data_IF_438072874422
#
_entry.id   IF_438072874422
#
_cell.length_a   1.000
_cell.length_b   1.000
_cell.length_c   1.000
_cell.angle_alpha   90.00
_cell.angle_beta   90.00
_cell.angle_gamma   90.00
#
_symmetry.space_group_name_H-M   'P 1'
#
loop_
_entity.id
_entity.type
_entity.pdbx_description
1 polymer ?
#
# COMPACT_ATOMS: atom_id res chain seq x y z
N UNK A 1 31.99 -27.66 21.27
CA UNK A 1 31.93 -26.79 22.46
C UNK A 1 31.30 -25.42 22.25
N UNK A 2 32.28 -25.21 21.57
CA UNK A 2 32.59 -23.21 20.96
C UNK A 2 30.72 -22.90 20.37
N UNK A 3 30.67 -23.88 19.46
CA UNK A 3 29.36 -24.01 19.10
C UNK A 3 28.50 -23.61 19.66
N UNK A 4 27.87 -24.23 20.62
CA UNK A 4 27.48 -24.47 21.76
C UNK A 4 27.35 -23.11 22.89
N UNK A 5 27.97 -22.36 23.05
CA UNK A 5 28.68 -20.93 24.13
C UNK A 5 28.12 -19.66 23.05
N UNK A 6 28.20 -19.80 21.75
CA UNK A 6 27.69 -19.19 20.71
C UNK A 6 26.19 -19.20 20.80
N UNK A 7 25.72 -20.26 20.08
CA UNK A 7 23.80 -20.23 20.56
C UNK A 7 23.49 -19.92 21.68
N UNK A 8 24.18 -20.24 22.65
CA UNK A 8 23.39 -20.24 23.72
C UNK A 8 23.28 -17.70 24.03
N UNK A 9 25.03 -17.69 23.82
CA UNK A 9 24.97 -16.27 23.66
C UNK A 9 23.68 -15.80 22.95
N UNK A 10 23.78 -16.07 21.49
CA UNK A 10 22.71 -15.30 20.48
C UNK A 10 20.58 -15.66 21.42
N UNK A 11 20.76 -17.02 21.69
CA UNK A 11 19.52 -17.04 22.87
C UNK A 11 19.33 -15.92 23.81
N UNK A 12 20.58 -15.72 24.60
CA UNK A 12 20.54 -15.26 25.47
C UNK A 12 20.66 -13.74 25.08
N UNK A 13 20.86 -12.91 23.88
CA UNK A 13 20.89 -11.81 23.67
C UNK A 13 19.39 -11.40 22.63
N UNK A 14 18.69 -12.68 21.95
CA UNK A 14 17.40 -12.24 21.36
C UNK A 14 16.70 -12.25 22.14
N UNK A 15 16.64 -13.21 23.52
CA UNK A 15 15.56 -12.70 24.42
C UNK A 15 15.28 -11.33 25.44
N UNK A 16 17.03 -10.96 25.35
CA UNK A 16 17.33 -9.44 26.10
C UNK A 16 16.78 -8.63 25.15
N UNK A 17 17.03 -8.75 24.47
CA UNK A 17 16.50 -7.61 23.24
C UNK A 17 15.19 -7.94 22.63
N UNK A 18 14.36 -8.73 22.67
CA UNK A 18 12.35 -9.42 23.46
C UNK A 18 12.09 -8.45 23.89
N UNK A 19 12.69 -8.65 25.00
CA UNK A 19 12.23 -7.78 26.50
C UNK A 19 12.63 -6.33 26.58
N UNK A 20 13.69 -6.02 26.27
CA UNK A 20 14.14 -4.47 26.07
C UNK A 20 13.51 -3.98 25.35
N UNK A 21 12.70 -4.35 24.12
CA UNK A 21 11.97 -4.15 22.96
C UNK A 21 10.44 -3.67 23.18
N UNK A 22 10.29 -4.41 24.03
CA UNK A 22 8.67 -4.77 24.96
C UNK A 22 8.13 -3.77 25.43
N UNK A 23 9.51 -3.31 25.85
CA UNK A 23 9.13 -1.73 27.26
C UNK A 23 9.31 -0.69 26.50
N UNK A 24 9.57 -0.58 25.31
CA UNK A 24 9.62 0.93 24.27
C UNK A 24 8.32 0.69 23.74
N UNK A 25 7.39 0.07 23.99
CA UNK A 25 5.81 0.63 23.70
C UNK A 25 4.98 0.32 24.63
N UNK A 26 5.40 0.33 25.91
CA UNK A 26 4.66 1.46 26.65
C UNK A 26 5.26 2.21 27.86
N UNK A 27 5.25 3.69 27.65
CA UNK A 27 5.00 4.49 28.79
C UNK A 27 5.35 5.90 28.39
N UNK A 28 4.98 6.86 27.81
CA UNK A 28 4.39 8.05 27.49
C UNK A 28 3.77 8.08 26.29
N UNK A 29 2.34 9.15 26.20
CA UNK A 29 1.71 9.51 25.48
C UNK A 29 0.28 8.67 24.84
N UNK A 30 -0.36 9.53 24.83
CA UNK A 30 -1.22 8.94 24.19
C UNK A 30 -1.66 8.11 22.53
N UNK A 31 -0.68 6.98 22.16
CA UNK A 31 -0.75 6.30 21.31
C UNK A 31 -2.04 5.74 21.23
N UNK A 32 -2.54 5.54 19.58
CA UNK A 32 -3.72 4.31 19.33
C UNK A 32 -3.75 3.20 19.87
N UNK A 33 -4.51 2.38 20.11
CA UNK A 33 -4.37 0.74 20.63
C UNK A 33 -3.95 -0.12 19.10
N UNK A 34 -3.29 -1.10 19.38
CA UNK A 34 -2.99 -1.81 19.04
C UNK A 34 -2.79 -3.22 19.44
N UNK A 35 -2.49 -4.47 18.75
CA UNK A 35 -1.97 -5.86 18.80
C UNK A 35 0.00 -5.70 19.32
N UNK A 36 0.30 -6.45 20.32
CA UNK A 36 1.64 -6.78 20.39
C UNK A 36 2.41 -6.86 19.58
N UNK A 37 3.36 -6.48 18.71
CA UNK A 37 4.52 -6.34 17.37
C UNK A 37 5.64 -7.19 18.20
N UNK A 38 5.83 -8.09 17.00
CA UNK A 38 7.19 -8.85 17.22
C UNK A 38 8.74 -8.04 16.84
N UNK A 39 9.65 -8.54 17.65
CA UNK A 39 11.10 -7.47 17.57
C UNK A 39 10.90 -7.48 16.37
N UNK A 40 11.99 -6.57 15.51
CA UNK A 40 12.37 -6.31 14.05
C UNK A 40 11.56 -6.19 13.05
N UNK A 41 10.66 -7.18 12.99
CA UNK A 41 9.40 -7.69 11.83
C UNK A 41 8.13 -6.79 12.04
N UNK A 42 7.79 -6.51 13.54
CA UNK A 42 6.91 -5.69 13.61
C UNK A 42 5.37 -7.05 13.74
N UNK A 43 4.65 -6.59 12.64
CA UNK A 43 2.60 -6.98 12.48
C UNK A 43 2.93 -7.49 11.27
N UNK A 44 4.26 -7.76 10.26
CA UNK A 44 4.32 -7.95 8.82
C UNK A 44 3.80 -9.22 9.26
N UNK A 45 4.20 -10.43 9.82
CA UNK A 45 3.69 -11.59 9.90
C UNK A 45 2.34 -12.17 10.41
N UNK A 46 1.19 -11.12 10.71
CA UNK A 46 0.57 -11.05 10.73
C UNK A 46 -0.52 -10.99 9.54
N UNK A 47 0.10 -10.46 8.64
CA UNK A 47 -0.89 -10.01 7.55
C UNK A 47 -1.07 -11.04 6.45
N UNK A 48 -0.30 -12.31 6.65
CA UNK A 48 -0.76 -13.55 5.46
C UNK A 48 -0.63 -12.78 3.85
N UNK A 49 -1.25 -14.01 3.48
CA UNK A 49 -1.45 -13.47 1.69
C UNK A 49 -2.58 -12.53 1.59
N UNK A 50 -3.28 -12.23 2.58
CA UNK A 50 -4.66 -10.84 2.07
C UNK A 50 -4.54 -10.08 2.92
N UNK A 51 -3.65 -8.90 3.16
CA UNK A 51 -3.46 -8.18 4.06
C UNK A 51 -4.03 -7.26 4.38
N UNK A 52 -5.84 -7.02 3.06
CA UNK A 52 -6.24 -6.20 3.26
C UNK A 52 -7.54 -6.91 4.36
N UNK A 53 -7.47 -8.37 4.23
CA UNK A 53 -8.53 -8.84 5.15
C UNK A 53 -7.86 -8.94 6.69
N UNK A 54 -6.59 -8.99 7.11
CA UNK A 54 -5.79 -8.90 7.93
C UNK A 54 -6.20 -7.97 8.74
N UNK A 55 -6.01 -6.86 8.13
CA UNK A 55 -5.93 -5.34 8.61
C UNK A 55 -7.64 -4.92 9.06
N UNK A 56 -8.59 -5.48 8.19
CA UNK A 56 -10.14 -5.18 8.40
C UNK A 56 -10.11 -5.77 9.79
N UNK A 57 -9.86 -7.25 10.03
CA UNK A 57 -10.05 -7.78 11.43
C UNK A 57 -9.18 -7.50 12.02
N UNK A 58 -8.23 -6.88 12.68
CA UNK A 58 -7.42 -6.30 12.98
C UNK A 58 -8.18 -5.03 13.30
N UNK A 59 -8.84 -4.16 12.86
CA UNK A 59 -9.91 -2.54 13.31
C UNK A 59 -10.94 -3.21 13.43
N UNK A 60 -11.70 -4.44 13.19
CA UNK A 60 -12.53 -4.79 14.24
C UNK A 60 -12.33 -5.23 15.91
N UNK A 61 -11.33 -5.24 16.00
CA UNK A 61 -11.07 -5.80 17.52
C UNK A 61 -10.55 -4.64 18.16
N UNK A 62 -9.42 -3.71 17.43
CA UNK A 62 -8.76 -2.48 18.19
C UNK A 62 -9.56 -1.61 17.79
N UNK A 63 -10.38 -1.21 16.49
CA UNK A 63 -11.07 -0.09 16.61
C UNK A 63 -10.98 0.60 15.69
N UNK A 64 -11.43 2.25 15.20
CA UNK A 64 -11.00 2.53 13.86
C UNK A 64 -9.94 3.22 13.50
N UNK A 65 -8.78 3.40 14.57
CA UNK A 65 -7.43 4.27 14.48
C UNK A 65 -6.44 2.97 15.24
N UNK A 66 -5.40 2.26 14.36
CA UNK A 66 -5.00 1.43 15.20
C UNK A 66 -3.43 1.45 14.91
N UNK A 67 -2.63 1.24 16.22
CA UNK A 67 -1.15 1.67 16.09
C UNK A 67 -1.02 0.12 15.14
N UNK A 68 0.24 -0.31 14.57
CA UNK A 68 0.81 -0.83 13.64
C UNK A 68 2.67 -0.53 13.39
N UNK A 69 2.90 -1.59 13.03
CA UNK A 69 4.57 -1.25 12.72
C UNK A 69 5.05 -2.61 11.17
N UNK A 70 5.44 -2.12 10.58
CA UNK A 70 5.85 -2.98 9.24
C UNK A 70 7.59 -2.92 9.33
N UNK A 71 8.13 -4.20 9.83
CA UNK A 71 9.37 -4.27 10.17
C UNK A 71 9.80 -2.72 11.04
N UNK A 72 10.79 -2.09 10.68
CA UNK A 72 11.35 -1.06 11.20
C UNK A 72 10.44 0.60 11.36
N UNK A 73 8.90 0.52 10.48
CA UNK A 73 8.16 1.23 9.85
C UNK A 73 7.03 1.88 10.74
N UNK A 74 7.03 2.84 11.56
CA UNK A 74 5.81 2.80 12.48
C UNK A 74 4.29 3.24 11.28
N UNK A 75 3.44 2.38 11.74
CA UNK A 75 2.16 2.44 10.66
C UNK A 75 1.05 3.05 11.63
N UNK A 76 -0.02 3.64 11.15
CA UNK A 76 -1.24 3.78 11.94
C UNK A 76 -2.35 3.34 10.52
N UNK A 77 -3.08 2.53 10.87
CA UNK A 77 -4.15 1.87 10.22
C UNK A 77 -5.38 2.67 10.60
N UNK A 78 -6.03 3.17 9.76
CA UNK A 78 -7.53 3.88 9.96
C UNK A 78 -8.55 3.16 8.88
N UNK A 79 -9.45 3.41 9.32
CA UNK A 79 -10.51 2.20 9.21
C UNK A 79 -12.00 2.34 8.67
N UNK A 80 -12.45 4.14 9.46
CA UNK A 80 -13.76 4.49 9.32
C UNK A 80 -13.79 5.45 8.00
N UNK A 81 -15.05 5.89 7.57
CA UNK A 81 -15.42 7.28 6.82
C UNK A 81 -14.77 8.50 7.29
N UNK A 82 -15.24 8.05 8.51
CA UNK A 82 -15.02 9.60 9.72
C UNK A 82 -13.40 9.96 9.45
N UNK A 83 -12.61 8.78 9.67
CA UNK A 83 -11.08 8.84 10.07
C UNK A 83 -10.30 8.91 8.69
N UNK A 84 -10.87 8.43 7.85
CA UNK A 84 -10.50 8.52 6.22
C UNK A 84 -10.64 10.45 5.95
N UNK A 85 -12.09 10.73 6.14
CA UNK A 85 -12.12 12.51 5.92
C UNK A 85 -10.99 12.97 6.81
N UNK A 86 -11.09 13.06 7.99
CA UNK A 86 -9.97 13.65 8.77
C UNK A 86 -8.20 13.38 8.35
N UNK A 87 -8.25 12.54 7.51
CA UNK A 87 -6.39 12.43 6.87
C UNK A 87 -6.38 12.88 5.65
N UNK A 88 -7.53 12.54 4.92
CA UNK A 88 -7.75 12.94 3.24
C UNK A 88 -8.53 13.77 2.58
N UNK A 89 -9.05 14.67 3.36
CA UNK A 89 -9.56 15.87 3.57
C UNK A 89 -9.17 17.06 4.45
N UNK A 90 -9.29 16.85 5.56
CA UNK A 90 -9.71 17.48 6.94
C UNK A 90 -7.85 18.34 6.88
N UNK A 91 -7.10 17.19 7.33
CA UNK A 91 -5.78 17.51 7.20
C UNK A 91 -4.83 16.38 6.12
N UNK A 92 -5.14 16.79 4.72
CA UNK A 92 -4.71 16.03 3.61
C UNK A 92 -3.34 16.67 3.66
N UNK A 93 -3.31 18.01 3.85
CA UNK A 93 -1.72 18.51 3.53
C UNK A 93 -0.49 18.13 4.48
N UNK A 94 -1.02 17.32 5.80
CA UNK A 94 -0.28 16.98 6.39
C UNK A 94 0.33 15.35 6.21
N UNK A 95 -0.93 14.71 5.64
CA UNK A 95 -0.47 13.65 5.23
C UNK A 95 -0.16 13.04 4.18
N UNK A 96 0.29 13.90 3.15
CA UNK A 96 0.48 14.54 1.81
C UNK A 96 1.12 13.73 0.99
N UNK A 97 2.27 13.46 1.97
CA UNK A 97 3.70 12.48 2.22
C UNK A 97 3.73 11.06 1.68
N UNK A 98 5.02 10.98 1.08
CA UNK A 98 4.84 9.43 0.66
C UNK A 98 6.02 8.82 1.13
N UNK A 99 5.68 7.58 1.84
CA UNK A 99 6.54 6.92 2.34
C UNK A 99 7.62 5.83 1.39
N UNK A 100 9.24 6.55 1.44
CA UNK A 100 9.98 5.76 0.58
C UNK A 100 10.56 4.98 0.61
N UNK A 101 10.20 4.04 -0.39
CA UNK A 101 10.50 2.60 -1.10
C UNK A 101 11.35 2.66 -1.99
N UNK A 102 12.43 1.68 -1.63
CA UNK A 102 13.04 1.50 -2.59
C UNK A 102 13.22 0.95 -3.75
N UNK A 103 12.58 0.55 -3.68
CA UNK A 103 11.53 -0.32 -5.09
C UNK A 103 10.99 0.59 -5.91
N UNK A 104 10.33 1.65 -5.13
CA UNK A 104 9.80 3.06 -5.60
C UNK A 104 10.09 3.56 -6.39
N UNK A 105 11.65 3.87 -5.88
CA UNK A 105 12.22 4.70 -6.23
C UNK A 105 13.27 4.43 -7.72
N UNK A 106 13.29 3.29 -7.51
CA UNK A 106 13.79 2.32 -8.95
C UNK A 106 12.40 2.70 -10.16
N UNK A 107 11.47 2.52 -9.77
CA UNK A 107 10.21 2.13 -10.57
C UNK A 107 9.31 3.96 -11.28
N UNK A 108 9.74 5.02 -10.32
CA UNK A 108 9.38 5.93 -10.32
C UNK A 108 10.68 7.08 -10.74
N UNK A 109 11.50 7.00 -11.48
CA UNK A 109 12.31 7.53 -12.10
C UNK A 109 13.38 8.38 -10.51
N UNK A 110 13.72 8.07 -9.21
CA UNK A 110 13.74 8.47 -7.87
C UNK A 110 12.75 9.17 -7.27
N UNK A 111 11.68 8.83 -7.74
CA UNK A 111 10.62 9.25 -6.91
C UNK A 111 10.13 10.41 -7.53
N UNK A 112 10.14 10.73 -8.51
CA UNK A 112 9.94 11.60 -9.63
C UNK A 112 8.82 11.51 -10.65
N UNK A 113 7.55 11.24 -10.17
CA UNK A 113 6.17 11.01 -10.65
C UNK A 113 5.11 11.42 -9.41
N UNK A 114 4.41 11.27 -10.44
CA UNK A 114 2.80 11.52 -9.97
C UNK A 114 2.09 10.95 -8.56
N UNK A 115 2.73 9.90 -8.36
CA UNK A 115 2.22 8.89 -7.60
C UNK A 115 2.64 8.82 -6.13
N UNK A 116 4.18 8.99 -6.67
CA UNK A 116 5.50 8.59 -5.25
C UNK A 116 6.38 9.86 -5.38
N UNK A 117 6.32 11.28 -5.67
CA UNK A 117 6.58 12.11 -5.33
C UNK A 117 5.79 12.83 -3.91
N UNK A 118 6.53 13.37 -3.11
CA UNK A 118 6.08 14.18 -1.81
C UNK A 118 5.63 15.45 -2.35
N UNK A 119 4.96 16.08 -1.86
CA UNK A 119 3.83 17.32 -1.51
C UNK A 119 4.92 18.39 -2.31
N UNK A 120 4.64 19.24 -3.04
CA UNK A 120 5.65 19.90 -3.25
C UNK A 120 4.93 20.88 -4.66
N UNK A 121 5.90 21.93 -5.23
CA UNK A 121 5.53 22.67 -6.12
C UNK A 121 5.54 21.54 -7.73
N UNK A 122 6.74 20.53 -7.87
CA UNK A 122 7.00 19.59 -8.51
C UNK A 122 5.40 18.62 -8.85
N UNK A 123 4.93 18.32 -8.02
CA UNK A 123 3.45 17.32 -7.39
C UNK A 123 2.66 18.15 -8.30
N UNK A 124 2.42 19.40 -7.60
CA UNK A 124 1.41 20.38 -7.84
C UNK A 124 1.38 20.99 -9.63
N UNK A 125 3.06 20.57 -10.08
CA UNK A 125 2.92 21.07 -11.27
C UNK A 125 2.19 20.13 -12.54
N UNK A 126 3.00 18.79 -11.89
CA UNK A 126 2.64 17.43 -12.82
C UNK A 126 1.38 17.46 -12.74
N UNK A 127 0.68 17.42 -11.85
CA UNK A 127 -0.71 17.23 -11.54
C UNK A 127 -1.62 18.11 -12.08
N UNK A 128 -0.93 19.37 -12.03
CA UNK A 128 -1.75 20.59 -12.99
C UNK A 128 -2.07 19.53 -14.72
N UNK A 129 -0.77 19.40 -14.78
CA UNK A 129 -0.52 19.46 -16.31
C UNK A 129 -1.49 17.97 -17.11
N UNK A 130 -1.33 16.69 -16.07
CA UNK A 130 -2.27 15.57 -16.05
C UNK A 130 -3.61 15.94 -16.10
N UNK A 131 -3.99 16.56 -15.32
CA UNK A 131 -5.71 17.26 -15.21
C UNK A 131 -5.62 17.97 -16.76
N UNK A 132 -4.78 19.00 -17.35
CA UNK A 132 -5.51 19.73 -18.19
C UNK A 132 -5.38 19.07 -19.15
N UNK A 133 -4.30 18.55 -19.69
CA UNK A 133 -3.94 17.95 -20.90
C UNK A 133 -4.13 16.31 -21.05
N UNK A 134 -4.25 15.68 -19.85
CA UNK A 134 -4.55 13.78 -20.29
C UNK A 134 -6.05 13.76 -20.05
N UNK A 135 -6.16 14.18 -18.69
CA UNK A 135 -7.88 13.45 -17.92
C UNK A 135 -8.75 14.63 -18.34
N UNK A 136 -8.63 15.65 -18.70
CA UNK A 136 -9.95 17.26 -18.94
C UNK A 136 -11.03 16.13 -19.60
N UNK A 137 -12.15 16.35 -19.39
CA UNK A 137 -13.62 15.73 -20.31
C UNK A 137 -12.99 16.20 -21.74
N UNK A 138 -13.04 17.40 -22.10
CA UNK A 138 -12.51 17.27 -23.54
C UNK A 138 -11.52 16.33 -24.18
N UNK A 139 -10.14 16.15 -23.43
CA UNK A 139 -9.95 15.67 -23.51
C UNK A 139 -10.20 13.87 -23.54
N UNK A 140 -10.86 13.12 -22.50
CA UNK A 140 -11.35 11.86 -22.65
C UNK A 140 -12.88 11.67 -23.72
N UNK A 141 -13.25 12.64 -23.93
CA UNK A 141 -13.83 12.51 -25.48
C UNK A 141 -13.13 12.28 -26.22
N UNK A 142 -12.14 13.23 -26.89
CA UNK A 142 -11.49 12.86 -27.56
C UNK A 142 -10.62 11.84 -28.11
N UNK A 143 -10.77 10.52 -27.50
CA UNK A 143 -10.01 9.50 -26.70
C UNK A 143 -11.58 8.57 -26.70
N UNK A 144 -12.36 8.90 -26.98
CA UNK A 144 -13.78 8.24 -27.05
C UNK A 144 -13.78 7.20 -28.62
N UNK A 145 -13.43 7.56 -30.01
CA UNK A 145 -13.06 6.77 -30.78
C UNK A 145 -12.30 5.44 -30.93
N UNK A 146 -11.13 5.51 -30.42
CA UNK A 146 -10.05 5.12 -29.97
C UNK A 146 -10.71 3.80 -28.95
N UNK A 147 -11.01 4.38 -28.02
CA UNK A 147 -11.50 3.73 -27.00
C UNK A 147 -12.73 2.36 -27.26
N UNK A 148 -13.59 3.21 -28.18
CA UNK A 148 -15.11 2.31 -28.93
C UNK A 148 -13.93 1.05 -29.87
N UNK A 149 -13.14 1.37 -30.71
CA UNK A 149 -12.58 0.71 -31.23
C UNK A 149 -11.70 -0.76 -30.72
N UNK A 150 -11.02 -0.32 -29.58
CA UNK A 150 -10.40 -1.58 -28.55
C UNK A 150 -11.60 -2.23 -28.23
N UNK A 151 -12.86 -1.90 -27.38
CA UNK A 151 -14.22 -2.16 -27.18
C UNK A 151 -14.86 -3.37 -28.06
N UNK A 152 -14.77 -2.64 -29.36
CA UNK A 152 -15.20 -3.53 -30.60
C UNK A 152 -14.11 -4.54 -30.84
N UNK A 153 -13.44 -4.85 -30.85
CA UNK A 153 -11.65 -5.79 -31.15
C UNK A 153 -11.84 -6.87 -29.77
N UNK A 154 -12.29 -6.56 -29.17
CA UNK A 154 -12.37 -7.34 -27.32
C UNK A 154 -13.70 -8.17 -27.44
N UNK A 155 -15.20 -7.42 -27.98
CA UNK A 155 -16.14 -8.12 -28.37
C UNK A 155 -15.84 -9.25 -29.37
N UNK A 156 -15.25 -8.71 -30.82
CA UNK A 156 -15.29 -9.85 -31.53
C UNK A 156 -14.31 -11.13 -31.04
N UNK A 157 -13.41 -10.70 -30.20
CA UNK A 157 -12.30 -11.93 -29.92
C UNK A 157 -13.04 -12.53 -28.80
N UNK A 158 -13.77 -12.05 -28.15
CA UNK A 158 -14.45 -13.04 -27.18
C UNK A 158 -15.40 -13.78 -28.21
N UNK A 159 -16.56 -13.66 -29.33
CA UNK A 159 -17.31 -13.95 -29.99
C UNK A 159 -16.66 -15.02 -31.04
N UNK A 160 -15.61 -14.58 -31.72
CA UNK A 160 -14.50 -16.16 -32.22
C UNK A 160 -14.13 -16.95 -31.33
N UNK A 161 -13.86 -16.71 -30.34
CA UNK A 161 -13.48 -17.71 -29.30
C UNK A 161 -14.80 -18.63 -28.71
N UNK A 162 -15.97 -17.88 -28.59
CA UNK A 162 -17.47 -18.24 -28.59
C UNK A 162 -17.74 -19.54 -29.43
N UNK A 163 -17.80 -19.39 -30.53
CA UNK A 163 -17.73 -20.07 -32.00
C UNK A 163 -17.33 -21.29 -31.65
N UNK A 164 -15.91 -20.92 -31.05
CA UNK A 164 -14.99 -21.92 -31.23
C UNK A 164 -15.59 -23.19 -29.82
N UNK A 165 -16.34 -23.24 -29.02
CA UNK A 165 -16.51 -23.51 -27.85
C UNK A 165 -15.43 -23.72 -26.46
N UNK A 166 -14.25 -22.93 -26.82
CA UNK A 166 -13.87 -22.84 -25.55
C UNK A 166 -13.60 -22.23 -24.79
N UNK A 167 -13.02 -22.03 -23.38
CA UNK A 167 -12.96 -20.98 -22.17
C UNK A 167 -11.89 -19.98 -22.79
N UNK A 168 -12.25 -18.55 -22.43
CA UNK A 168 -11.53 -17.40 -22.60
C UNK A 168 -11.07 -16.92 -20.98
N UNK A 169 -9.91 -16.58 -20.96
CA UNK A 169 -9.46 -16.10 -20.31
C UNK A 169 -8.95 -14.86 -19.95
N UNK A 170 -10.31 -13.87 -19.68
CA UNK A 170 -9.72 -12.44 -19.56
C UNK A 170 -9.10 -11.42 -18.92
N UNK A 171 -7.84 -12.16 -18.59
CA UNK A 171 -6.57 -11.97 -18.05
C UNK A 171 -5.62 -11.94 -19.08
N UNK A 172 -5.99 -12.52 -20.24
CA UNK A 172 -4.26 -13.19 -21.27
C UNK A 172 -4.29 -11.77 -21.62
N UNK A 173 -2.86 -11.32 -22.36
CA UNK A 173 -2.75 -9.78 -22.69
C UNK A 173 -2.96 -9.72 -23.93
N UNK A 174 -3.16 -10.84 -24.40
CA UNK A 174 -3.44 -11.65 -26.31
C UNK A 174 -5.04 -11.50 -26.77
N UNK A 175 -5.78 -10.58 -25.69
CA UNK A 175 -7.41 -9.91 -25.95
C UNK A 175 -7.16 -8.93 -26.39
N UNK A 176 -6.99 -8.38 -27.54
CA UNK A 176 -6.81 -7.06 -27.78
C UNK A 176 -8.32 -7.25 -28.93
#
# INVERSE_FOLDING_TARGET
MWTYLVALALVVMSGLYYLASKGRWSKGQNFPPGPPGLPIVGHLPMLGRLPHRALRDISRKYGPIVQLRFGQFPTVLVSTPETATQILKTHDSVFAGRPYMYAGEFLTYGGRNITASDYGTYWRNTRKLCTVHLLSPHKVESFEPMRRQEVVLFVKTINESASRGGPINLTDENIK
#
